data_IF_383482959802
#
_entry.id   IF_383482959802
#
_cell.length_a   1.000
_cell.length_b   1.000
_cell.length_c   1.000
_cell.angle_alpha   90.00
_cell.angle_beta   90.00
_cell.angle_gamma   90.00
#
_symmetry.space_group_name_H-M   'P 1'
#
loop_
_entity.id
_entity.type
_entity.pdbx_description
1 polymer ?
#
# COMPACT_ATOMS: atom_id res chain seq x y z
N UNK A 1 48.91 33.47 46.72
CA UNK A 1 48.87 32.64 47.87
C UNK A 1 47.53 32.15 47.78
N UNK A 2 47.47 30.93 48.05
CA UNK A 2 46.33 30.03 49.00
C UNK A 2 45.24 29.63 48.11
N UNK A 3 45.26 28.50 48.11
CA UNK A 3 44.28 27.05 47.77
C UNK A 3 43.16 27.44 48.04
N UNK A 4 42.21 27.10 47.23
CA UNK A 4 41.15 26.17 47.51
C UNK A 4 40.88 25.07 46.30
N UNK A 5 41.23 23.80 46.86
CA UNK A 5 40.56 22.04 46.93
C UNK A 5 39.08 22.14 46.54
N UNK A 6 38.84 21.89 45.61
CA UNK A 6 37.48 20.50 46.02
C UNK A 6 37.15 20.14 44.70
N UNK A 7 37.10 18.86 44.79
CA UNK A 7 36.95 17.64 44.54
C UNK A 7 34.76 17.63 44.25
N UNK A 8 34.41 17.22 43.35
CA UNK A 8 33.07 16.18 43.53
C UNK A 8 32.28 16.97 42.47
N UNK A 9 31.54 15.96 41.60
CA UNK A 9 30.77 16.30 41.06
C UNK A 9 30.99 15.39 39.49
N UNK A 10 30.54 14.27 38.99
CA UNK A 10 30.07 13.53 37.88
C UNK A 10 28.91 14.08 37.92
N UNK A 11 28.99 14.35 36.25
CA UNK A 11 27.75 14.72 35.59
C UNK A 11 27.92 14.18 34.62
N UNK A 12 26.82 13.03 34.72
CA UNK A 12 26.70 12.02 33.15
C UNK A 12 25.44 12.81 32.80
N UNK A 13 25.77 13.35 31.20
CA UNK A 13 24.54 13.79 30.61
C UNK A 13 24.29 12.84 29.61
N UNK A 14 24.40 11.68 29.84
CA UNK A 14 23.22 10.86 28.85
C UNK A 14 21.57 11.14 28.47
N UNK A 15 21.40 12.24 27.56
CA UNK A 15 20.35 12.84 26.83
C UNK A 15 20.33 11.76 25.40
N UNK A 16 19.65 10.31 25.71
CA UNK A 16 19.30 9.88 25.10
C UNK A 16 17.88 10.65 25.18
N UNK A 17 17.24 11.61 24.14
CA UNK A 17 16.23 11.61 23.49
C UNK A 17 15.99 10.26 22.79
N UNK A 18 14.93 9.68 23.48
CA UNK A 18 14.53 8.32 22.79
C UNK A 18 12.91 9.57 22.33
N UNK A 19 13.22 9.61 21.17
CA UNK A 19 11.86 10.14 20.31
C UNK A 19 11.20 8.88 20.07
N UNK A 20 10.12 9.20 20.87
CA UNK A 20 9.20 8.08 20.72
C UNK A 20 8.54 8.95 19.38
N UNK A 21 8.67 8.19 18.37
CA UNK A 21 7.84 8.62 16.88
C UNK A 21 6.23 7.33 17.42
N UNK A 22 5.19 8.43 17.56
CA UNK A 22 3.75 7.90 17.83
C UNK A 22 3.59 6.98 16.56
N UNK A 23 3.13 6.09 16.43
CA UNK A 23 2.81 4.47 15.99
C UNK A 23 1.84 5.24 14.64
N UNK A 24 2.60 5.75 13.97
CA UNK A 24 1.81 6.84 12.35
C UNK A 24 1.02 5.57 12.14
N UNK A 25 -0.32 6.43 12.18
CA UNK A 25 -1.82 5.35 11.54
C UNK A 25 -1.68 5.10 9.99
N UNK A 26 -1.15 4.42 9.64
CA UNK A 26 -1.04 3.71 8.68
C UNK A 26 -2.34 3.18 8.32
N UNK A 27 -2.57 3.58 6.71
CA UNK A 27 -4.37 3.60 6.49
C UNK A 27 -4.12 2.35 6.21
N UNK A 28 -5.88 1.92 7.13
CA UNK A 28 -5.93 0.00 7.11
C UNK A 28 -6.31 -0.08 5.49
N UNK A 29 -5.60 -1.28 5.29
CA UNK A 29 -6.47 -1.74 4.06
C UNK A 29 -7.95 -1.78 4.24
N UNK A 30 -9.11 -1.10 2.84
CA UNK A 30 -10.00 -0.83 2.50
C UNK A 30 -10.40 -1.62 1.94
N UNK A 31 -11.96 -2.62 2.19
CA UNK A 31 -12.56 -3.02 1.24
C UNK A 31 -13.01 -2.30 0.16
N UNK A 32 -12.46 -3.05 -1.50
CA UNK A 32 -13.02 -2.12 -1.99
C UNK A 32 -13.52 -3.01 -3.42
N UNK A 33 -14.66 -2.73 -4.51
CA UNK A 33 -14.95 -2.89 -5.49
C UNK A 33 -14.72 -2.20 -6.56
N UNK A 34 -13.48 -2.62 -7.57
CA UNK A 34 -13.24 -2.12 -8.91
C UNK A 34 -13.68 -2.58 -9.73
N UNK A 35 -14.31 -1.67 -11.04
CA UNK A 35 -14.76 -2.35 -12.28
C UNK A 35 -13.72 -1.56 -13.01
N UNK A 36 -13.10 -2.15 -13.83
CA UNK A 36 -12.33 -1.77 -15.00
C UNK A 36 -11.79 -2.27 -16.35
N UNK A 37 -10.87 -1.92 -16.78
CA UNK A 37 -10.64 -2.59 -18.18
C UNK A 37 -9.02 -3.26 -17.95
N UNK A 38 -8.63 -4.71 -18.64
CA UNK A 38 -7.46 -4.49 -18.73
C UNK A 38 -6.89 -4.49 -19.97
N UNK A 39 -6.16 -4.44 -20.23
CA UNK A 39 -5.17 -3.93 -21.62
C UNK A 39 -3.69 -3.96 -21.40
N UNK A 40 -2.96 -4.81 -22.10
CA UNK A 40 -1.74 -4.93 -22.26
C UNK A 40 -1.33 -5.41 -20.95
N UNK A 41 -1.90 -6.13 -20.19
CA UNK A 41 -1.49 -6.73 -18.87
C UNK A 41 -1.84 -5.82 -17.90
N UNK A 42 -2.45 -4.67 -17.96
CA UNK A 42 -2.44 -3.39 -17.15
C UNK A 42 -3.93 -3.40 -16.80
N UNK A 43 -4.88 -3.68 -15.39
CA UNK A 43 -6.10 -3.24 -15.08
C UNK A 43 -6.57 -1.61 -14.81
N UNK A 44 -7.66 -1.14 -15.10
CA UNK A 44 -7.22 0.27 -15.20
C UNK A 44 -8.78 0.58 -14.71
N UNK A 45 -9.07 1.27 -13.99
CA UNK A 45 -10.44 1.28 -13.22
C UNK A 45 -10.84 1.98 -14.10
N UNK A 46 -12.30 2.36 -13.82
CA UNK A 46 -13.22 3.14 -14.84
C UNK A 46 -13.21 4.80 -14.47
N UNK A 47 -12.23 4.83 -13.50
CA UNK A 47 -12.01 5.95 -12.49
C UNK A 47 -10.66 6.75 -12.88
N UNK A 48 -9.88 6.18 -13.97
CA UNK A 48 -8.67 5.78 -14.47
C UNK A 48 -7.21 5.64 -13.58
N UNK A 49 -7.28 5.17 -12.74
CA UNK A 49 -6.58 4.62 -11.78
C UNK A 49 -6.04 3.08 -12.10
N UNK A 50 -4.43 3.14 -12.13
CA UNK A 50 -3.86 1.30 -12.79
C UNK A 50 -4.03 0.87 -11.32
N UNK A 51 -4.28 -0.24 -11.52
CA UNK A 51 -4.54 -0.88 -9.87
C UNK A 51 -3.39 -2.40 -10.04
N UNK A 52 -2.71 -2.26 -9.07
CA UNK A 52 -1.74 -3.34 -9.24
C UNK A 52 -2.32 -4.34 -8.10
N UNK A 53 -3.27 -5.95 -8.85
CA UNK A 53 -3.85 -6.61 -8.83
C UNK A 53 -3.14 -8.09 -8.05
N UNK A 54 -3.17 -7.74 -6.67
CA UNK A 54 -2.48 -9.10 -5.90
C UNK A 54 -3.60 -10.11 -5.32
N UNK A 55 -3.12 -11.44 -5.76
CA UNK A 55 -3.59 -12.47 -5.36
C UNK A 55 -3.12 -12.88 -3.96
N UNK A 56 -3.23 -14.13 -3.23
CA UNK A 56 -3.15 -14.47 -1.79
C UNK A 56 -1.56 -14.50 -1.89
N UNK A 57 -0.84 -14.20 -0.91
CA UNK A 57 -0.12 -14.09 -0.36
C UNK A 57 1.05 -13.21 -0.73
N UNK A 58 0.01 -12.16 -1.64
CA UNK A 58 0.76 -10.62 -2.56
C UNK A 58 1.54 -11.22 -4.01
N UNK A 59 1.31 -12.36 -4.12
CA UNK A 59 1.37 -12.53 -5.13
C UNK A 59 1.16 -12.25 -6.36
N UNK A 60 1.96 -11.67 -7.75
CA UNK A 60 1.31 -10.81 -8.70
C UNK A 60 0.04 -11.97 -9.34
N UNK A 61 -1.29 -11.26 -9.26
CA UNK A 61 -1.92 -11.91 -10.11
C UNK A 61 -2.24 -11.84 -11.26
N UNK A 62 -2.29 -13.07 -12.30
CA UNK A 62 -1.94 -13.03 -13.49
C UNK A 62 -3.52 -12.77 -13.74
N UNK A 63 -3.60 -11.47 -14.84
CA UNK A 63 -5.19 -10.92 -15.57
C UNK A 63 -5.09 -11.27 -16.97
N UNK A 64 -4.25 -12.29 -17.50
CA UNK A 64 -3.98 -12.47 -18.94
C UNK A 64 -5.08 -13.24 -19.49
N UNK A 65 -6.18 -13.65 -18.83
CA UNK A 65 -7.37 -14.15 -19.16
C UNK A 65 -8.65 -12.75 -19.43
N UNK A 66 -8.39 -11.72 -18.98
CA UNK A 66 -9.08 -10.79 -18.88
C UNK A 66 -8.74 -9.68 -19.94
N UNK A 67 -7.50 -10.17 -21.17
CA UNK A 67 -6.98 -9.06 -21.97
C UNK A 67 -8.10 -8.46 -22.66
N UNK A 68 -8.36 -7.35 -22.77
CA UNK A 68 -9.72 -6.59 -23.78
C UNK A 68 -10.66 -6.73 -23.04
N UNK A 69 -11.46 -7.29 -21.93
CA UNK A 69 -12.54 -7.28 -21.12
C UNK A 69 -12.00 -6.40 -20.13
N UNK A 70 -13.64 -5.64 -20.10
CA UNK A 70 -14.22 -5.19 -18.23
C UNK A 70 -14.57 -6.21 -17.34
N UNK A 71 -14.04 -5.49 -15.93
CA UNK A 71 -14.06 -6.84 -15.33
C UNK A 71 -14.21 -6.24 -13.91
N UNK A 72 -14.47 -6.91 -13.03
CA UNK A 72 -15.39 -6.56 -11.89
C UNK A 72 -14.65 -7.71 -10.75
N UNK A 73 -13.60 -6.50 -10.07
CA UNK A 73 -12.67 -7.26 -9.03
C UNK A 73 -13.42 -7.02 -7.56
N UNK A 74 -13.38 -7.50 -6.34
CA UNK A 74 -13.73 -7.35 -5.37
C UNK A 74 -12.59 -7.60 -4.90
N UNK A 75 -11.96 -6.87 -3.78
CA UNK A 75 -10.61 -6.76 -2.86
C UNK A 75 -10.57 -5.46 -1.51
N UNK A 76 -9.22 -5.93 -1.57
CA UNK A 76 -8.55 -5.23 0.11
C UNK A 76 -7.60 -4.05 -1.20
N UNK A 77 -8.27 -2.71 -0.68
CA UNK A 77 -7.05 -1.52 -1.27
C UNK A 77 -6.46 -1.21 -0.27
N UNK A 78 -5.35 -1.25 -0.17
CA UNK A 78 -4.32 -0.67 0.73
C UNK A 78 -3.55 0.60 0.12
N UNK A 79 -2.91 1.27 1.08
CA UNK A 79 -1.80 2.65 0.68
C UNK A 79 -0.57 2.03 -0.12
N UNK A 80 -0.79 2.73 -1.36
CA UNK A 80 0.26 2.58 -2.27
C UNK A 80 -0.24 1.67 -3.68
N UNK A 81 -2.15 1.55 -3.39
CA UNK A 81 -2.16 0.92 -4.89
C UNK A 81 -2.63 -0.28 -4.60
N UNK A 82 -1.99 -0.89 -4.08
CA UNK A 82 -2.06 -2.47 -3.91
C UNK A 82 -3.55 -3.13 -3.37
N UNK A 83 -3.95 -3.40 -4.42
CA UNK A 83 -5.36 -4.17 -4.67
C UNK A 83 -5.04 -6.05 -4.45
N UNK A 84 -5.17 -6.80 -3.02
CA UNK A 84 -5.58 -7.90 -2.45
C UNK A 84 -7.05 -7.84 -3.22
N UNK A 85 -6.76 -9.07 -4.42
CA UNK A 85 -7.94 -9.81 -4.94
C UNK A 85 -8.61 -10.84 -3.93
N UNK A 86 -10.07 -10.55 -3.62
CA UNK A 86 -10.80 -11.39 -3.01
C UNK A 86 -11.86 -12.02 -3.69
N UNK A 87 -11.90 -13.76 -4.10
CA UNK A 87 -12.96 -14.09 -4.90
C UNK A 87 -12.06 -14.35 -6.87
N UNK A 88 -12.92 -14.57 -7.22
CA UNK A 88 -12.63 -14.75 -8.74
C UNK A 88 -13.36 -13.54 -9.48
N UNK A 89 -13.08 -12.82 -9.91
CA UNK A 89 -13.00 -11.20 -10.97
C UNK A 89 -14.11 -12.29 -12.13
N UNK A 90 -15.31 -11.28 -12.26
CA UNK A 90 -16.49 -11.33 -12.75
C UNK A 90 -15.89 -10.48 -13.87
N UNK A 91 -16.08 -11.37 -15.20
CA UNK A 91 -16.68 -10.71 -16.64
C UNK A 91 -17.39 -9.72 -16.98
N UNK A 92 -17.43 -8.56 -17.41
CA UNK A 92 -18.73 -7.97 -18.13
C UNK A 92 -18.48 -7.00 -19.48
N UNK A 93 -17.75 -8.87 -19.90
CA UNK A 93 -17.73 -8.33 -21.78
C UNK A 93 -16.84 -7.28 -22.22
N UNK A 94 -16.83 -6.62 -23.63
CA UNK A 94 -15.69 -6.09 -24.40
C UNK A 94 -15.21 -4.66 -23.62
N UNK A 95 -14.17 -4.30 -23.53
CA UNK A 95 -13.67 -2.84 -23.09
C UNK A 95 -14.03 -1.63 -24.48
N UNK A 96 -15.16 -0.58 -23.96
CA UNK A 96 -15.83 -0.08 -25.03
C UNK A 96 -14.70 0.83 -26.25
N UNK A 97 -13.46 0.92 -24.87
CA UNK A 97 -12.16 2.00 -25.58
C UNK A 97 -11.01 0.81 -25.57
N UNK A 98 -10.82 0.28 -26.10
CA UNK A 98 -9.45 -0.81 -26.16
C UNK A 98 -8.19 0.26 -26.31
N UNK A 99 -7.90 1.24 -25.48
CA UNK A 99 -6.24 2.17 -25.52
C UNK A 99 -5.52 1.44 -26.18
#
# INVERSE_FOLDING_TARGET
MNRRMMIVGAAVIAADVLACGAPALASRPVPRTITGCVNGGVFTSDDGYVIRARGPGFREYDLSRFEGRRIVVRGMLSPGDLFAVKGAPRDRGPCRNPR
#
